data_IF_755867586396
#
_entry.id   IF_755867586396
#
_cell.length_a   1.000
_cell.length_b   1.000
_cell.length_c   1.000
_cell.angle_alpha   90.00
_cell.angle_beta   90.00
_cell.angle_gamma   90.00
#
_symmetry.space_group_name_H-M   'P 1'
#
loop_
_entity.id
_entity.type
_entity.pdbx_description
1 polymer ?
#
# COMPACT_ATOMS: atom_id res chain seq x y z
N UNK A 1 3.07 16.30 28.49
CA UNK A 1 3.81 15.00 28.10
C UNK A 1 3.75 13.80 28.11
N UNK A 2 3.43 13.15 27.00
CA UNK A 2 3.43 12.07 27.07
C UNK A 2 4.13 11.68 25.83
N UNK A 3 5.39 11.82 25.37
CA UNK A 3 6.31 10.80 24.71
C UNK A 3 6.23 9.57 25.12
N UNK A 4 6.73 8.92 23.79
CA UNK A 4 7.46 7.85 23.99
C UNK A 4 7.45 7.04 22.56
N UNK A 5 8.73 7.53 22.11
CA UNK A 5 9.68 6.32 21.11
C UNK A 5 8.89 5.57 20.97
N UNK A 6 8.23 4.98 19.49
CA UNK A 6 8.30 3.52 18.82
C UNK A 6 9.18 3.83 17.67
N UNK A 7 10.92 4.02 17.96
CA UNK A 7 11.63 3.75 16.94
C UNK A 7 11.72 2.18 17.44
N UNK A 8 10.98 1.10 16.91
CA UNK A 8 11.25 -0.10 16.69
C UNK A 8 10.95 -0.74 15.84
N UNK A 9 12.13 -1.27 14.64
CA UNK A 9 12.71 -2.20 13.63
C UNK A 9 11.71 -3.08 13.63
N UNK A 10 10.39 -3.14 13.09
CA UNK A 10 9.20 -4.49 12.73
C UNK A 10 9.58 -5.02 11.82
N UNK A 11 10.67 -6.28 12.19
CA UNK A 11 10.58 -7.78 11.27
C UNK A 11 9.19 -8.21 11.58
N UNK A 12 9.02 -8.82 10.27
CA UNK A 12 7.94 -10.05 10.15
C UNK A 12 7.71 -10.76 11.54
N UNK A 13 6.03 -10.33 11.79
CA UNK A 13 6.08 -11.54 12.77
C UNK A 13 4.07 -11.03 13.08
N UNK A 14 3.46 -12.25 12.60
CA UNK A 14 1.57 -12.46 12.83
C UNK A 14 1.43 -12.03 14.11
N UNK A 15 0.46 -11.52 14.28
CA UNK A 15 -1.03 -11.42 15.43
C UNK A 15 -0.64 -10.72 15.74
N UNK A 16 -1.89 -10.25 15.53
CA UNK A 16 -3.26 -10.01 16.87
C UNK A 16 -4.11 -8.75 16.06
N UNK A 17 -5.21 -9.37 15.71
CA UNK A 17 -6.42 -8.20 16.33
C UNK A 17 -6.92 -7.17 15.94
N UNK A 18 -6.72 -6.14 15.29
CA UNK A 18 -7.07 -5.03 14.91
C UNK A 18 -8.04 -5.01 13.76
N UNK A 19 -8.78 -5.31 13.49
CA UNK A 19 -10.38 -5.21 12.72
C UNK A 19 -10.17 -3.94 11.92
N UNK A 20 -9.30 -3.57 11.32
CA UNK A 20 -9.29 -1.89 10.45
C UNK A 20 -8.22 -1.85 9.65
N UNK A 21 -8.15 -2.37 8.56
CA UNK A 21 -8.04 -1.80 7.23
C UNK A 21 -6.38 -2.44 7.23
N UNK A 22 -5.58 -2.02 6.33
CA UNK A 22 -4.02 -2.07 5.89
C UNK A 22 -3.94 -0.64 5.61
N UNK A 23 -2.77 -0.84 6.60
CA UNK A 23 -1.93 0.86 6.26
C UNK A 23 -1.19 1.12 4.42
N UNK A 24 -1.13 2.81 4.20
CA UNK A 24 -0.51 3.15 3.32
C UNK A 24 0.49 2.30 2.71
N UNK A 25 1.78 1.90 4.10
CA UNK A 25 3.12 0.93 4.01
C UNK A 25 2.84 0.10 3.70
N UNK A 26 2.00 -0.72 4.21
CA UNK A 26 1.29 -1.96 4.19
C UNK A 26 0.83 -2.10 2.58
N UNK A 27 0.12 -1.03 1.68
CA UNK A 27 -0.30 -1.55 0.25
C UNK A 27 0.66 -1.33 -0.34
N UNK A 28 1.68 -0.06 -0.38
CA UNK A 28 3.39 -0.05 -1.02
C UNK A 28 3.75 -1.21 -1.08
N UNK A 29 4.08 -1.89 0.35
CA UNK A 29 4.54 -2.97 -0.09
C UNK A 29 4.39 -4.05 -0.87
N UNK A 30 3.01 -4.12 -0.28
CA UNK A 30 2.31 -5.22 -1.68
C UNK A 30 2.11 -4.88 -2.97
N UNK A 31 2.10 -3.72 -2.92
CA UNK A 31 2.29 -3.04 -4.81
C UNK A 31 3.78 -3.32 -5.19
N UNK A 32 4.60 -2.70 -4.46
CA UNK A 32 5.96 -3.16 -4.89
C UNK A 32 6.48 -4.75 -5.07
N UNK A 33 5.50 -4.93 -4.46
CA UNK A 33 6.00 -7.01 -4.71
C UNK A 33 5.20 -7.80 -5.80
N UNK A 34 4.37 -6.88 -6.02
CA UNK A 34 3.84 -6.50 -7.79
C UNK A 34 4.50 -6.23 -8.96
N UNK A 35 4.62 -5.26 -8.63
CA UNK A 35 5.32 -4.77 -9.59
C UNK A 35 6.66 -4.06 -8.96
N UNK A 36 7.98 -4.52 -9.27
CA UNK A 36 9.35 -3.69 -9.10
C UNK A 36 9.68 -2.90 -9.66
N UNK A 37 9.61 -1.71 -8.38
CA UNK A 37 10.06 -0.63 -9.05
C UNK A 37 9.88 0.31 -7.94
N UNK A 38 10.05 1.73 -8.28
CA UNK A 38 10.11 2.95 -7.25
C UNK A 38 8.57 3.62 -7.28
N UNK A 39 8.09 3.57 -5.80
CA UNK A 39 6.70 3.75 -5.40
C UNK A 39 6.77 5.56 -5.75
N UNK A 40 6.18 6.42 -6.18
CA UNK A 40 6.22 7.57 -7.04
C UNK A 40 4.85 8.23 -6.07
N UNK A 41 3.95 7.24 -6.05
CA UNK A 41 2.40 7.89 -5.14
C UNK A 41 2.20 6.95 -4.93
N UNK A 42 1.17 7.42 -3.51
CA UNK A 42 0.43 6.50 -2.96
C UNK A 42 -0.74 7.40 -2.41
N UNK A 43 -2.25 7.02 -2.59
CA UNK A 43 -3.39 7.78 -2.29
C UNK A 43 -4.31 6.60 -2.12
N UNK A 44 -5.36 7.49 -1.07
CA UNK A 44 -6.46 6.74 -0.18
C UNK A 44 -7.37 7.34 -0.59
N UNK A 45 -8.38 6.44 -1.36
CA UNK A 45 -9.54 7.13 -2.13
C UNK A 45 -10.74 6.01 -0.99
N UNK A 46 -11.79 7.04 -1.16
CA UNK A 46 -13.31 6.28 -1.18
C UNK A 46 -14.14 6.37 -1.47
N UNK A 47 -14.13 5.20 -2.46
CA UNK A 47 -14.86 5.42 -3.82
C UNK A 47 -16.41 4.55 -3.56
N UNK A 48 -17.82 5.06 -3.28
CA UNK A 48 -18.94 3.87 -3.28
C UNK A 48 -18.83 2.97 -1.97
N UNK A 49 -18.41 3.49 -1.24
CA UNK A 49 -17.88 2.70 -0.01
C UNK A 49 -16.94 2.08 0.97
N UNK A 50 -16.11 1.97 -0.44
CA UNK A 50 -15.02 0.78 -0.69
C UNK A 50 -13.76 1.95 -0.41
N UNK A 51 -12.82 2.03 0.63
CA UNK A 51 -11.74 2.55 0.84
C UNK A 51 -10.45 1.74 -0.40
N UNK A 52 -9.70 2.38 -0.96
CA UNK A 52 -8.82 1.73 -1.72
C UNK A 52 -7.06 2.71 -1.86
N UNK A 53 -6.41 1.95 -1.74
CA UNK A 53 -5.49 2.58 -2.27
C UNK A 53 -4.82 2.45 -3.61
N UNK A 54 -4.36 3.82 -4.21
CA UNK A 54 -3.54 4.09 -5.26
C UNK A 54 -2.42 3.88 -5.07
N UNK A 55 -1.62 3.07 -5.53
CA UNK A 55 0.02 2.92 -5.49
C UNK A 55 0.82 2.94 -6.91
N UNK A 56 1.22 4.28 -7.53
CA UNK A 56 2.13 4.30 -8.47
C UNK A 56 3.64 3.84 -8.52
N UNK A 57 3.62 3.38 -9.50
CA UNK A 57 5.19 2.73 -9.13
C UNK A 57 5.62 3.38 -10.79
N UNK A 58 6.61 3.50 -10.92
CA UNK A 58 7.63 3.79 -11.77
C UNK A 58 8.49 2.97 -11.99
N UNK A 59 8.54 1.88 -12.95
CA UNK A 59 9.68 0.78 -13.57
C UNK A 59 10.94 1.30 -13.94
N UNK A 60 12.22 0.46 -13.87
CA UNK A 60 13.36 0.86 -14.64
C UNK A 60 12.94 1.35 -16.09
N UNK A 61 12.09 0.46 -16.87
CA UNK A 61 11.75 0.37 -18.10
C UNK A 61 11.16 2.07 -18.40
N UNK A 62 10.80 2.98 -17.10
CA UNK A 62 10.64 4.56 -17.65
C UNK A 62 8.98 3.89 -17.35
N UNK A 63 8.16 3.38 -17.23
CA UNK A 63 6.77 2.81 -16.99
C UNK A 63 6.24 3.07 -16.03
N UNK A 64 4.92 3.05 -15.97
CA UNK A 64 3.93 3.76 -14.64
C UNK A 64 3.36 3.08 -14.61
N UNK A 65 3.03 2.15 -13.56
CA UNK A 65 2.12 1.11 -13.07
C UNK A 65 1.03 1.49 -12.14
N UNK A 66 -0.27 1.57 -11.90
CA UNK A 66 -1.11 2.21 -10.62
C UNK A 66 -1.50 0.61 -10.56
N UNK A 67 -1.42 -0.05 -9.21
CA UNK A 67 -1.46 -0.51 -8.46
C UNK A 67 -2.79 -0.25 -7.06
N UNK A 68 -4.43 -0.67 -7.84
CA UNK A 68 -5.49 -0.63 -6.64
C UNK A 68 -5.16 -1.39 -5.42
N UNK A 69 -5.35 -1.65 -4.17
CA UNK A 69 -5.43 -2.43 -3.59
C UNK A 69 -6.70 -1.87 -2.21
N UNK A 70 -7.18 -2.54 -2.16
CA UNK A 70 -8.76 -3.26 -0.88
C UNK A 70 -7.68 -2.64 0.49
N UNK A 71 -8.35 -1.45 0.68
CA UNK A 71 -8.26 -1.42 2.44
C UNK A 71 -8.41 -1.86 3.32
N UNK A 72 -9.70 -2.57 2.69
CA UNK A 72 -10.22 -3.96 3.81
C UNK A 72 -9.15 -5.30 4.42
N UNK A 73 -8.61 -5.39 3.41
CA UNK A 73 -8.18 -6.89 3.57
C UNK A 73 -6.57 -6.93 2.71
N UNK A 74 -6.04 -5.61 2.12
CA UNK A 74 -5.15 -5.65 1.46
C UNK A 74 -5.15 -6.66 0.02
N UNK A 75 -6.55 -6.82 -0.46
CA UNK A 75 -6.68 -7.77 -1.88
C UNK A 75 -6.29 -6.73 -3.13
N UNK A 76 -5.05 -7.26 -3.69
CA UNK A 76 -4.86 -6.47 -5.16
C UNK A 76 -6.71 -6.50 -5.92
N UNK A 77 -7.02 -5.22 -6.27
CA UNK A 77 -7.92 -4.68 -7.18
C UNK A 77 -7.85 -5.12 -8.50
N UNK A 78 -6.81 -4.29 -8.70
CA UNK A 78 -6.71 -4.01 -10.13
C UNK A 78 -4.72 -3.56 -10.10
N UNK A 79 -4.09 -4.25 -11.53
CA UNK A 79 -2.99 -3.50 -11.62
C UNK A 79 -2.87 -3.10 -13.18
N UNK A 80 -2.75 -1.76 -13.52
CA UNK A 80 -2.99 -0.83 -14.63
C UNK A 80 -2.05 -0.37 -14.82
N UNK A 81 -1.47 -0.12 -16.09
CA UNK A 81 -0.24 0.48 -16.60
C UNK A 81 -0.58 1.83 -17.28
N UNK A 82 -0.09 3.12 -16.47
CA UNK A 82 -0.18 4.21 -17.01
C UNK A 82 0.54 4.41 -17.97
N UNK A 83 0.14 5.19 -19.15
CA UNK A 83 0.12 5.59 -20.70
C UNK A 83 0.84 6.89 -21.06
#
# INVERSE_FOLDING_TARGET
>A
MYGNDHNGRITSTAGNGYRQRITAQQAAELAVARVPGQIIHVDLELDNHLLKYEVYILTDQGVVYEVVIASKDGRILSVERED
#
